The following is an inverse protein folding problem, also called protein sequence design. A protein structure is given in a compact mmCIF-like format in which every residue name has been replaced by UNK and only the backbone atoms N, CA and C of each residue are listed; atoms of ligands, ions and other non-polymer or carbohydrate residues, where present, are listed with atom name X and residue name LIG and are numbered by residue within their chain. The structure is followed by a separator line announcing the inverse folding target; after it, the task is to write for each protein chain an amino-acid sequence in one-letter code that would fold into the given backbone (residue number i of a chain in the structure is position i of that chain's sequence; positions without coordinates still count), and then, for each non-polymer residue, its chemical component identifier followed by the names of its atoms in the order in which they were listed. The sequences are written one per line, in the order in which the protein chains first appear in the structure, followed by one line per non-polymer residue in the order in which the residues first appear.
data_IF_957247531256
#
_entry.id   IF_957247531256
#
_cell.length_a   1.000
_cell.length_b   1.000
_cell.length_c   1.000
_cell.angle_alpha   90.00
_cell.angle_beta   90.00
_cell.angle_gamma   90.00
#
_symmetry.space_group_name_H-M   'P 1'
#
loop_
_entity.id
_entity.type
_entity.pdbx_description
1 polymer ?
#
# COMPACT_ATOMS: atom_id res chain seq x y z
N UNK A 1 19.31 -13.72 -25.89
CA UNK A 1 19.06 -12.60 -24.55
C UNK A 1 20.02 -11.36 -24.51
N UNK A 2 19.09 -10.15 -24.66
CA UNK A 2 19.80 -8.93 -24.44
C UNK A 2 20.04 -8.80 -22.49
N UNK A 3 21.17 -8.75 -21.93
CA UNK A 3 21.17 -8.24 -20.84
C UNK A 3 20.51 -7.30 -19.90
N UNK A 4 19.95 -6.43 -21.01
CA UNK A 4 19.21 -5.27 -20.39
C UNK A 4 17.33 -5.44 -20.34
N UNK A 5 17.08 -6.77 -20.55
CA UNK A 5 15.65 -7.24 -20.92
C UNK A 5 15.77 -7.98 -19.52
N UNK A 6 16.04 -8.71 -19.04
CA UNK A 6 16.59 -9.55 -17.90
C UNK A 6 16.47 -8.90 -16.28
N UNK A 7 17.46 -7.44 -16.63
CA UNK A 7 17.77 -6.05 -15.59
C UNK A 7 16.48 -5.84 -15.33
N UNK A 8 15.47 -5.21 -16.09
CA UNK A 8 14.91 -4.61 -15.93
C UNK A 8 13.66 -5.64 -15.35
N UNK A 9 12.92 -7.04 -15.49
CA UNK A 9 12.37 -7.29 -14.84
C UNK A 9 12.70 -7.98 -13.28
N UNK A 10 14.09 -7.91 -13.49
CA UNK A 10 14.47 -7.98 -11.90
C UNK A 10 13.94 -6.80 -10.96
N UNK A 11 14.40 -5.63 -11.83
CA UNK A 11 14.37 -3.97 -11.15
C UNK A 11 13.07 -4.16 -10.64
N UNK A 12 11.96 -4.35 -11.46
CA UNK A 12 10.09 -4.37 -10.92
C UNK A 12 9.92 -5.61 -10.60
N UNK A 13 10.36 -6.66 -10.44
CA UNK A 13 10.01 -7.34 -9.60
C UNK A 13 10.24 -6.86 -7.94
N UNK A 14 11.65 -6.58 -7.49
CA UNK A 14 12.22 -5.81 -6.59
C UNK A 14 11.14 -4.57 -6.13
N UNK A 15 11.05 -3.82 -6.72
CA UNK A 15 10.46 -2.87 -6.66
C UNK A 15 8.94 -3.28 -5.89
N UNK A 16 8.22 -4.16 -6.77
CA UNK A 16 6.98 -4.35 -6.40
C UNK A 16 6.80 -5.23 -4.98
N UNK A 17 7.82 -6.25 -4.88
CA UNK A 17 7.88 -6.81 -3.45
C UNK A 17 7.96 -5.69 -2.34
N UNK A 18 9.18 -4.33 -2.53
CA UNK A 18 9.05 -3.55 -1.75
C UNK A 18 7.60 -2.35 -1.46
N UNK A 19 7.06 -2.32 -2.16
CA UNK A 19 5.55 -1.56 -2.66
C UNK A 19 4.81 -2.60 -1.61
N UNK A 20 4.57 -4.04 -1.70
CA UNK A 20 3.83 -4.71 -1.15
C UNK A 20 4.09 -5.10 0.40
N UNK A 21 5.69 -4.60 0.63
CA UNK A 21 6.54 -4.76 2.10
C UNK A 21 6.06 -3.66 3.00
N UNK A 22 6.34 -2.50 2.56
CA UNK A 22 5.45 -1.45 2.58
C UNK A 22 3.83 -0.90 3.07
N UNK A 23 3.00 -1.23 2.47
CA UNK A 23 1.67 -1.36 2.35
C UNK A 23 1.15 -2.33 3.45
N UNK A 24 2.03 -3.55 3.69
CA UNK A 24 1.48 -4.43 4.55
C UNK A 24 1.88 -3.61 6.10
N UNK A 25 2.85 -3.19 6.22
CA UNK A 25 3.41 -1.90 7.21
C UNK A 25 2.68 -0.83 7.64
N UNK A 26 1.91 -0.36 6.93
CA UNK A 26 0.90 0.89 6.83
C UNK A 26 -0.76 0.43 7.18
N UNK A 27 -0.64 -1.33 6.26
CA UNK A 27 -2.27 -1.50 7.39
C UNK A 27 -2.09 -1.90 8.37
N UNK A 28 -0.92 -2.44 8.70
CA UNK A 28 -0.57 -3.16 10.52
C UNK A 28 -0.73 -2.03 11.28
N UNK A 29 -0.13 -0.56 10.89
CA UNK A 29 -0.30 0.74 11.39
C UNK A 29 -1.35 1.07 11.98
N UNK A 30 -2.35 0.77 10.39
CA UNK A 30 -3.54 1.32 10.86
C UNK A 30 -4.92 0.65 11.13
N UNK A 31 -4.53 -0.65 11.37
CA UNK A 31 -5.10 -1.53 12.54
C UNK A 31 -4.85 -1.37 13.52
N UNK A 32 -3.60 -1.04 14.44
CA UNK A 32 -3.19 -0.37 15.34
C UNK A 32 -3.78 0.88 16.29
N UNK A 33 -3.89 1.91 15.29
CA UNK A 33 -4.18 3.40 15.38
C UNK A 33 -5.67 2.55 15.59
N UNK A 34 -6.99 2.16 14.83
CA UNK A 34 -8.53 1.63 15.10
C UNK A 34 -8.19 1.37 16.20
N UNK A 35 -7.64 -0.29 16.88
CA UNK A 35 -7.36 -0.48 18.38
C UNK A 35 -7.83 0.78 19.53
N UNK A 36 -6.43 1.61 19.21
CA UNK A 36 -5.85 2.89 19.79
C UNK A 36 -7.59 3.52 19.96
N UNK A 37 -8.22 4.15 19.00
CA UNK A 37 -9.18 4.55 19.19
C UNK A 37 -10.65 4.07 19.87
N UNK A 38 -10.81 2.85 20.11
CA UNK A 38 -11.71 1.88 20.35
C UNK A 38 -11.02 2.01 21.87
N UNK A 39 -10.31 1.89 22.54
CA UNK A 39 -9.64 1.96 23.55
C UNK A 39 -10.59 3.35 24.65
N UNK A 40 -10.04 4.64 23.19
CA UNK A 40 -9.96 5.75 24.11
C UNK A 40 -11.88 6.48 24.27
N UNK A 41 -12.76 5.48 23.09
CA UNK A 41 -13.74 5.57 22.77
C UNK A 41 -14.50 5.04 24.50
N UNK A 42 -14.36 3.77 24.49
CA UNK A 42 -14.86 2.77 25.56
C UNK A 42 -14.20 3.74 27.35
N UNK A 43 -13.10 4.45 27.39
CA UNK A 43 -12.71 5.24 28.25
C UNK A 43 -13.40 6.28 28.54
N UNK A 44 -13.68 7.40 27.32
CA UNK A 44 -14.54 8.21 26.88
C UNK A 44 -16.39 7.76 27.32
N UNK A 45 -16.72 6.77 27.28
CA UNK A 45 -17.81 6.73 27.68
C UNK A 45 -18.15 5.84 29.32
N UNK A 46 -16.72 5.45 29.53
CA UNK A 46 -16.97 4.91 31.12
C UNK A 46 -16.80 6.53 32.04
N UNK A 47 -16.18 7.56 31.54
CA UNK A 47 -16.40 8.57 31.88
C UNK A 47 -17.79 9.75 32.12
N UNK A 48 -18.57 9.38 33.07
CA UNK A 48 -19.40 9.81 33.26
C UNK A 48 -20.12 11.04 34.35
N UNK A 49 -19.07 12.00 34.83
CA UNK A 49 -19.51 12.95 36.00
C UNK A 49 -18.88 14.37 35.58
N UNK A 50 -19.20 15.21 36.14
CA UNK A 50 -19.36 16.53 35.26
C UNK A 50 -18.16 17.31 35.92
N UNK A 51 -16.95 16.26 36.64
CA UNK A 51 -15.80 16.82 36.60
C UNK A 51 -14.20 16.00 35.46
N UNK A 52 -15.28 15.20 34.92
CA UNK A 52 -14.39 14.85 34.19
C UNK A 52 -14.87 15.31 32.60
N UNK A 53 -15.68 16.24 32.45
CA UNK A 53 -15.52 17.15 31.52
C UNK A 53 -14.12 17.91 30.56
N UNK A 54 -13.17 17.85 31.94
CA UNK A 54 -12.14 18.87 30.66
C UNK A 54 -11.00 17.31 30.54
N UNK A 55 -10.92 16.06 31.31
CA UNK A 55 -10.44 14.93 30.40
C UNK A 55 -11.06 14.34 29.40
N UNK A 56 -12.42 14.75 29.17
CA UNK A 56 -13.50 14.18 28.30
C UNK A 56 -12.60 14.76 26.74
N UNK A 57 -12.40 16.58 26.96
CA UNK A 57 -11.82 17.40 25.75
C UNK A 57 -10.59 16.75 25.22
N UNK A 58 -9.68 16.41 26.65
CA UNK A 58 -8.32 15.74 26.01
C UNK A 58 -8.63 14.28 25.00
N UNK A 59 -9.63 13.70 25.63
CA UNK A 59 -9.33 12.35 24.90
C UNK A 59 -10.44 12.38 23.68
N UNK A 60 -11.44 13.51 23.53
CA UNK A 60 -11.68 13.73 22.16
C UNK A 60 -10.49 14.66 20.79
N UNK A 61 -9.77 15.26 21.61
CA UNK A 61 -8.48 15.53 20.71
C UNK A 61 -7.64 14.35 20.37
N UNK A 62 -7.26 13.83 21.46
CA UNK A 62 -6.41 12.61 21.16
C UNK A 62 -7.40 11.84 19.92
N UNK A 63 -8.52 11.63 20.43
CA UNK A 63 -9.35 10.88 19.07
C UNK A 63 -9.34 11.37 17.37
N UNK A 64 -9.86 12.80 17.68
CA UNK A 64 -9.89 13.57 16.39
C UNK A 64 -8.29 13.50 15.80
N UNK A 65 -7.18 13.68 16.63
CA UNK A 65 -5.56 13.48 15.79
C UNK A 65 -5.46 12.20 15.76
N UNK A 66 -5.76 11.98 16.18
CA UNK A 66 -5.94 10.07 16.00
C UNK A 66 -6.51 9.58 14.41
N UNK A 67 -7.98 10.70 14.00
CA UNK A 67 -8.29 10.34 13.26
C UNK A 67 -7.98 10.81 11.97
N UNK A 68 -7.42 12.40 12.62
CA UNK A 68 -6.48 12.76 11.27
C UNK A 68 -5.41 12.14 10.45
N UNK A 69 -4.93 11.26 11.68
CA UNK A 69 -3.52 10.22 10.96
C UNK A 69 -3.70 9.52 10.46
N UNK A 70 -5.35 8.80 10.74
CA UNK A 70 -5.75 7.84 10.01
C UNK A 70 -6.00 8.11 8.35
N UNK A 71 -6.80 9.03 8.48
CA UNK A 71 -7.29 9.80 6.88
C UNK A 71 -6.19 9.75 6.12
N UNK A 72 -4.88 10.46 6.90
CA UNK A 72 -4.01 10.88 5.84
C UNK A 72 -3.25 9.03 5.07
N UNK A 73 -3.42 8.55 6.54
CA UNK A 73 -2.74 7.14 6.46
C UNK A 73 -3.14 6.55 4.91
N UNK A 74 -4.37 6.28 4.95
CA UNK A 74 -5.73 5.84 3.91
C UNK A 74 -5.01 6.98 2.68
N UNK A 75 -5.20 7.66 2.40
CA UNK A 75 -4.58 8.77 1.42
C UNK A 75 -3.64 7.79 1.03
N UNK A 76 -2.84 7.56 1.76
CA UNK A 76 -1.22 7.14 1.55
C UNK A 76 -1.26 5.65 1.05
N UNK A 77 -2.08 4.90 1.46
CA UNK A 77 -2.94 3.53 0.81
C UNK A 77 -3.22 3.65 -0.20
N UNK A 78 -4.23 4.61 -0.93
CA UNK A 78 -4.45 4.72 -2.20
C UNK A 78 -3.70 4.98 -2.85
N UNK A 79 -2.57 5.92 -2.90
CA UNK A 79 -1.43 6.48 -3.77
C UNK A 79 -0.33 5.13 -3.85
N UNK A 80 -0.28 4.20 -3.09
CA UNK A 80 -0.11 3.11 -2.68
C UNK A 80 -0.03 2.36 -3.92
N UNK A 81 -1.59 2.22 -3.96
CA UNK A 81 -2.48 0.60 -4.53
C UNK A 81 -1.63 1.15 -5.76
N UNK A 82 -2.30 2.43 -6.25
CA UNK A 82 -1.99 2.78 -7.49
C UNK A 82 -0.86 3.05 -8.18
N UNK A 83 -0.04 2.90 -7.66
CA UNK A 83 1.36 2.67 -8.11
C UNK A 83 1.78 1.66 -7.79
N UNK A 84 1.10 0.97 -6.89
CA UNK A 84 1.31 -0.53 -7.29
C UNK A 84 0.58 -1.02 -8.86
N UNK A 85 -0.26 -0.73 -8.85
CA UNK A 85 -1.76 -1.42 -10.42
C UNK A 85 -0.63 -0.78 -11.57
N UNK A 86 -0.61 0.47 -11.78
CA UNK A 86 1.03 1.01 -12.73
C UNK A 86 1.61 0.21 -12.92
N UNK A 87 2.41 -0.21 -11.40
CA UNK A 87 3.99 -1.26 -11.98
C UNK A 87 3.15 -2.65 -12.64
N UNK A 88 2.30 -3.52 -11.86
CA UNK A 88 2.08 -4.56 -12.60
C UNK A 88 1.55 -4.26 -14.02
N UNK A 89 0.80 -3.32 -14.52
CA UNK A 89 0.49 -2.68 -15.94
C UNK A 89 2.22 -2.78 -16.79
N UNK A 90 3.12 -2.10 -16.42
CA UNK A 90 4.64 -2.12 -16.61
C UNK A 90 5.18 -3.33 -16.75
N UNK A 91 4.79 -4.14 -15.98
CA UNK A 91 5.03 -5.56 -15.90
C UNK A 91 4.94 -6.16 -17.22
N UNK A 92 3.29 -6.28 -17.18
CA UNK A 92 2.41 -7.29 -18.52
C UNK A 92 2.55 -6.83 -19.35
N UNK A 93 2.86 -5.28 -19.22
CA UNK A 93 3.72 -4.88 -21.02
C UNK A 93 4.68 -5.55 -21.20
N UNK A 94 5.82 -5.44 -20.73
CA UNK A 94 7.09 -6.00 -20.35
C UNK A 94 7.05 -7.41 -20.76
N UNK A 95 6.25 -8.64 -19.99
CA UNK A 95 5.58 -9.81 -20.39
C UNK A 95 5.68 -9.64 -21.75
N UNK A 96 4.13 -9.01 -22.55
CA UNK A 96 3.49 -9.57 -24.03
C UNK A 96 4.91 -9.14 -24.81
N UNK A 97 5.84 -7.28 -24.40
CA UNK A 97 6.81 -7.46 -25.36
C UNK A 97 7.71 -8.56 -25.67
N UNK A 98 7.84 -9.28 -24.57
CA UNK A 98 8.51 -10.42 -24.90
C UNK A 98 7.98 -11.80 -24.97
N UNK A 99 6.76 -12.10 -25.40
CA UNK A 99 5.59 -12.66 -25.77
C UNK A 99 6.33 -12.69 -27.34
N UNK A 100 5.59 -11.58 -27.50
CA UNK A 100 5.90 -11.00 -29.17
C UNK A 100 7.88 -11.26 -29.82
N UNK A 101 8.74 -10.67 -28.84
CA UNK A 101 9.60 -11.39 -29.57
C UNK A 101 10.30 -12.74 -29.80
N UNK A 102 9.74 -13.94 -28.86
CA UNK A 102 9.62 -14.93 -28.69
C UNK A 102 9.04 -15.71 -29.86
N UNK A 103 7.82 -15.18 -30.51
CA UNK A 103 7.14 -15.15 -31.48
C UNK A 103 7.74 -14.93 -33.00
N UNK A 104 8.53 -14.10 -32.99
CA UNK A 104 9.20 -14.03 -34.06
C UNK A 104 10.42 -14.54 -34.20
N UNK A 105 11.36 -14.85 -33.34
CA UNK A 105 12.38 -15.66 -33.58
C UNK A 105 11.87 -16.78 -33.86
N UNK A 106 10.64 -17.86 -33.63
CA UNK A 106 10.26 -18.91 -34.23
C UNK A 106 10.05 -19.30 -35.16
N UNK A 107 9.21 -17.51 -35.94
CA UNK A 107 8.87 -17.63 -37.19
C UNK A 107 9.86 -17.57 -38.26
N UNK A 108 11.20 -16.94 -37.73
CA UNK A 108 12.79 -17.04 -38.72
C UNK A 108 13.13 -18.46 -38.36
N UNK A 109 13.09 -19.00 -38.02
CA UNK A 109 13.37 -20.08 -37.91
C UNK A 109 12.97 -22.03 -38.47
N UNK A 110 11.64 -21.29 -39.09
CA UNK A 110 10.76 -21.83 -39.48
C UNK A 110 10.96 -21.69 -40.76
N UNK A 111 11.49 -20.77 -41.60
CA UNK A 111 11.51 -20.23 -43.11
C UNK A 111 13.05 -21.08 -43.46
N UNK A 112 13.45 -21.77 -42.70
CA UNK A 112 14.75 -22.85 -43.61
C UNK A 112 14.75 -24.28 -44.46
#
# INVERSE_FOLDING_TARGET
MTPTALQKMRNQRSKCAQLHSELAALLARIQQDIETLKLYKIKAEMMGTCCQRVQYVSVLNALNKGLGKMEERVEHVKDMDLRCLAQLEEVEKALLQYATLDTEEQSIGDSW
#
